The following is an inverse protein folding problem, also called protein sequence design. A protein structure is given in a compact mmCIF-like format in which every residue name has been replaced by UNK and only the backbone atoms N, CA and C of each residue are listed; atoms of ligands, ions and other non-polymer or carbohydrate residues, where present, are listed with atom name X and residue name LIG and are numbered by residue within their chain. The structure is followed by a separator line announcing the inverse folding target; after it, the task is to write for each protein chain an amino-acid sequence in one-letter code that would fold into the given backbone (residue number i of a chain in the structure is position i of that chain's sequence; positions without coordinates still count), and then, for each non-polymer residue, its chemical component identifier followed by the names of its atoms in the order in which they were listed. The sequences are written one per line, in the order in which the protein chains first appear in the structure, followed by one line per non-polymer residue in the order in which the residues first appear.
data_IF_277001114985
#
_entry.id   IF_277001114985
#
_cell.length_a   1.000
_cell.length_b   1.000
_cell.length_c   1.000
_cell.angle_alpha   90.00
_cell.angle_beta   90.00
_cell.angle_gamma   90.00
#
_symmetry.space_group_name_H-M   'P 1'
#
loop_
_entity.id
_entity.type
_entity.pdbx_description
1 polymer ?
#
# COMPACT_ATOMS: atom_id res chain seq x y z
N UNK A 1 4.55 -8.98 26.70
CA UNK A 1 3.20 -8.99 26.62
C UNK A 1 2.97 -9.85 25.14
N UNK A 2 2.05 -10.70 25.32
CA UNK A 2 0.86 -10.88 25.18
C UNK A 2 0.61 -11.83 23.08
N UNK A 3 0.75 -12.48 22.82
CA UNK A 3 0.44 -13.56 21.78
C UNK A 3 -1.22 -13.60 21.18
N UNK A 4 -1.54 -12.26 20.93
CA UNK A 4 -2.70 -12.37 20.64
C UNK A 4 -2.95 -12.34 19.26
N UNK A 5 -2.45 -12.50 18.27
CA UNK A 5 -2.34 -12.56 16.71
C UNK A 5 -2.50 -13.71 16.11
N UNK A 6 -2.44 -15.06 16.74
CA UNK A 6 -2.22 -16.65 16.32
C UNK A 6 -3.99 -17.13 15.24
N UNK A 7 -4.16 -15.89 15.17
CA UNK A 7 -5.52 -16.80 14.64
C UNK A 7 -5.91 -15.53 13.50
N UNK A 8 -5.75 -15.38 12.52
CA UNK A 8 -6.44 -14.69 11.61
C UNK A 8 -7.67 -15.10 10.69
N UNK A 9 -8.14 -15.65 11.47
CA UNK A 9 -9.62 -15.59 10.94
C UNK A 9 -10.12 -15.37 9.63
N UNK A 10 -10.20 -15.73 8.66
CA UNK A 10 -10.41 -14.74 7.38
C UNK A 10 -11.68 -13.81 7.45
N UNK A 11 -11.48 -12.84 7.56
CA UNK A 11 -13.06 -11.61 7.61
C UNK A 11 -14.09 -12.26 7.02
N UNK A 12 -15.46 -12.22 7.79
CA UNK A 12 -16.59 -12.40 6.08
C UNK A 12 -15.86 -11.97 5.08
N UNK A 13 -16.01 -11.99 3.53
CA UNK A 13 -16.12 -10.79 2.54
C UNK A 13 -17.33 -9.92 3.15
N UNK A 14 -17.20 -8.90 2.86
CA UNK A 14 -17.76 -7.48 3.07
C UNK A 14 -19.26 -7.96 1.85
N UNK A 15 -20.32 -7.85 2.50
CA UNK A 15 -21.56 -7.32 1.58
C UNK A 15 -21.98 -6.53 0.33
N UNK A 16 -21.40 -5.01 1.26
CA UNK A 16 -21.59 -4.19 0.53
C UNK A 16 -20.23 -2.88 0.64
N UNK A 17 -20.46 -2.16 -0.37
CA UNK A 17 -19.54 -1.57 -0.61
C UNK A 17 -19.06 -0.85 0.86
N UNK A 18 -19.85 -0.13 1.58
CA UNK A 18 -20.05 0.87 2.47
C UNK A 18 -18.98 -0.10 3.78
N UNK A 19 -19.02 -1.28 3.83
CA UNK A 19 -18.55 -1.98 4.88
C UNK A 19 -17.28 -2.54 4.36
N UNK A 20 -16.89 -2.65 3.19
CA UNK A 20 -15.65 -2.87 2.92
C UNK A 20 -14.39 -0.99 3.03
N UNK A 21 -15.46 -0.48 2.55
CA UNK A 21 -15.22 1.50 2.80
C UNK A 21 -14.78 1.13 4.60
N UNK A 22 -15.64 0.70 4.96
CA UNK A 22 -15.46 1.11 7.34
C UNK A 22 -14.15 0.47 7.61
N UNK A 23 -14.07 -0.95 6.65
CA UNK A 23 -12.86 -1.88 7.36
C UNK A 23 -11.87 -1.49 6.77
N UNK A 24 -11.74 -0.59 5.54
CA UNK A 24 -10.73 -0.05 5.12
C UNK A 24 -9.93 0.91 6.15
N UNK A 25 -11.15 1.71 6.48
CA UNK A 25 -11.00 3.09 7.39
C UNK A 25 -10.32 2.67 8.42
N UNK A 26 -10.41 1.67 9.49
CA UNK A 26 -10.40 0.93 10.77
C UNK A 26 -9.12 0.41 10.55
N UNK A 27 -8.79 -0.40 9.20
CA UNK A 27 -7.56 -0.45 8.98
C UNK A 27 -6.46 0.53 9.10
N UNK A 28 -6.67 1.40 8.47
CA UNK A 28 -5.73 2.94 7.91
C UNK A 28 -5.78 3.55 9.39
N UNK A 29 -6.60 3.21 10.31
CA UNK A 29 -6.62 3.56 12.09
C UNK A 29 -6.23 3.20 12.35
N UNK A 30 -5.74 1.28 12.42
CA UNK A 30 -5.22 1.01 12.81
C UNK A 30 -3.52 0.91 12.59
N UNK A 31 -2.83 0.99 11.30
CA UNK A 31 -1.85 1.15 10.72
C UNK A 31 -1.06 2.49 11.19
N UNK A 32 -2.01 3.63 10.98
CA UNK A 32 -1.53 5.30 11.63
C UNK A 32 -1.28 5.01 13.16
N UNK A 33 -1.46 4.03 13.96
CA UNK A 33 -1.71 4.34 15.39
C UNK A 33 -0.25 3.02 15.81
N UNK A 34 -0.23 2.27 14.85
CA UNK A 34 1.09 1.77 14.95
C UNK A 34 2.12 1.98 14.28
N UNK A 35 2.18 2.96 13.96
CA UNK A 35 3.60 3.53 13.43
C UNK A 35 4.32 4.27 14.41
N UNK A 36 4.22 4.74 15.07
CA UNK A 36 5.04 4.53 16.26
C UNK A 36 6.04 3.19 16.91
N UNK A 37 5.13 2.54 17.05
CA UNK A 37 5.63 1.13 17.27
C UNK A 37 6.89 0.82 16.19
N UNK A 38 6.28 0.90 15.31
CA UNK A 38 6.93 0.45 13.81
C UNK A 38 8.65 1.20 13.73
N UNK A 39 8.38 2.57 14.09
CA UNK A 39 9.67 3.63 13.86
C UNK A 39 10.64 3.06 15.36
N UNK A 40 9.88 3.03 16.54
CA UNK A 40 10.62 2.14 17.69
C UNK A 40 11.60 0.67 17.24
N UNK A 41 10.35 -0.27 16.57
CA UNK A 41 11.07 -1.62 16.08
C UNK A 41 11.86 -1.35 15.37
N UNK A 42 11.90 -0.64 14.22
CA UNK A 42 12.95 -0.62 13.16
C UNK A 42 13.78 0.24 13.48
N UNK A 43 14.58 1.18 14.57
CA UNK A 43 14.98 2.25 15.29
C UNK A 43 15.01 3.94 13.52
N UNK A 44 13.64 3.85 12.99
CA UNK A 44 13.95 4.15 11.65
C UNK A 44 13.91 5.74 12.14
N UNK A 45 13.75 6.38 13.07
CA UNK A 45 13.59 8.19 13.84
C UNK A 45 14.40 8.98 12.70
N UNK A 46 15.73 8.60 12.48
CA UNK A 46 16.41 9.57 11.66
C UNK A 46 16.22 9.24 10.16
N UNK A 47 15.38 8.24 9.71
CA UNK A 47 14.99 8.36 8.09
C UNK A 47 13.67 8.80 7.85
N UNK A 48 13.01 8.42 8.19
CA UNK A 48 11.51 8.76 8.33
C UNK A 48 10.81 10.00 9.62
N UNK A 49 10.49 10.76 9.20
CA UNK A 49 9.17 11.44 10.23
C UNK A 49 7.87 11.15 10.09
N UNK A 50 6.87 10.10 11.19
CA UNK A 50 5.82 10.02 11.56
C UNK A 50 4.75 10.26 9.93
N UNK A 51 4.58 11.44 10.26
CA UNK A 51 4.35 12.30 8.74
C UNK A 51 4.39 11.69 7.92
N UNK A 52 5.64 11.21 7.25
CA UNK A 52 5.82 10.37 5.75
C UNK A 52 5.25 9.20 5.70
N UNK A 53 5.62 8.62 6.78
CA UNK A 53 4.93 7.58 6.50
C UNK A 53 3.48 7.20 6.73
N UNK A 54 3.00 8.18 7.56
CA UNK A 54 1.30 8.24 7.34
C UNK A 54 0.55 8.78 6.00
N UNK A 55 1.12 9.42 5.40
CA UNK A 55 1.06 10.18 3.89
C UNK A 55 1.68 8.73 2.55
N UNK A 56 2.79 7.75 3.00
CA UNK A 56 3.15 6.60 2.40
C UNK A 56 1.85 6.08 2.55
N UNK A 57 1.33 5.31 3.41
CA UNK A 57 0.00 4.65 4.10
C UNK A 57 -0.90 5.36 3.17
N UNK A 58 -1.03 6.11 3.08
CA UNK A 58 -2.58 6.94 2.63
C UNK A 58 -2.32 6.66 0.59
N UNK A 59 -1.50 7.04 0.29
CA UNK A 59 -0.72 7.26 -1.05
C UNK A 59 -0.91 5.48 -1.49
N UNK A 60 -0.61 4.70 -0.54
CA UNK A 60 -0.39 2.86 -1.43
C UNK A 60 -2.12 2.65 -1.19
N UNK A 61 -2.64 3.05 -0.25
CA UNK A 61 -4.22 3.13 -0.20
C UNK A 61 -4.72 3.72 -1.62
N UNK A 62 -4.59 4.96 -1.91
CA UNK A 62 -4.87 5.45 -3.08
C UNK A 62 -4.45 5.00 -4.24
N UNK A 63 -3.19 4.39 -4.31
CA UNK A 63 -3.05 3.81 -5.72
C UNK A 63 -3.56 2.81 -5.94
N UNK A 64 -4.82 1.92 -5.36
CA UNK A 64 -5.42 0.98 -5.41
C UNK A 64 -6.96 1.50 -5.31
N UNK A 65 -7.10 2.94 -4.70
CA UNK A 65 -8.93 3.43 -5.44
C UNK A 65 -9.19 3.12 -6.55
N UNK A 66 -8.27 3.07 -7.53
CA UNK A 66 -9.20 2.84 -9.08
C UNK A 66 -9.98 1.78 -9.17
N UNK A 67 -9.67 0.54 -8.30
CA UNK A 67 -10.41 -0.98 -8.16
C UNK A 67 -12.09 -0.73 -8.50
N UNK A 68 -12.05 0.44 -7.94
CA UNK A 68 -14.00 0.50 -7.69
C UNK A 68 -14.42 1.00 -8.93
N UNK A 69 -14.00 0.76 -10.46
CA UNK A 69 -14.11 1.79 -11.54
C UNK A 69 -14.26 0.71 -12.80
N UNK A 70 -15.93 0.11 -13.09
CA UNK A 70 -15.69 -0.77 -13.96
C UNK A 70 -16.17 0.47 -14.92
N UNK A 71 -14.91 0.62 -15.76
CA UNK A 71 -15.02 1.36 -17.08
C UNK A 71 -15.91 0.19 -18.20
N UNK A 72 -17.00 -0.20 -17.56
CA UNK A 72 -17.71 -1.01 -18.81
C UNK A 72 -19.13 -1.00 -18.26
N UNK A 73 -19.62 -0.12 -19.72
CA UNK A 73 -20.59 0.05 -20.07
C UNK A 73 -21.71 -1.41 -20.07
N UNK A 74 -21.86 -1.93 -19.19
CA UNK A 74 -22.29 -3.60 -18.85
C UNK A 74 -24.11 -3.38 -18.60
N UNK A 75 -25.21 -3.76 -19.50
CA UNK A 75 -26.29 -3.50 -19.98
C UNK A 75 -26.98 -4.72 -19.62
N UNK A 76 -26.49 -5.74 -18.48
CA UNK A 76 -27.03 -6.81 -18.05
C UNK A 76 -27.11 -6.50 -16.55
N UNK A 77 -28.04 -6.64 -15.89
CA UNK A 77 -28.69 -6.43 -14.53
C UNK A 77 -27.89 -7.80 -13.53
N UNK A 78 -27.72 -9.00 -14.23
CA UNK A 78 -26.71 -10.40 -13.61
C UNK A 78 -25.60 -10.31 -14.04
N UNK A 79 -24.93 -9.34 -14.74
CA UNK A 79 -23.23 -8.82 -14.77
C UNK A 79 -23.26 -8.07 -13.72
N UNK A 80 -23.79 -7.24 -13.70
CA UNK A 80 -23.54 -6.23 -12.61
C UNK A 80 -23.53 -6.77 -11.15
N UNK A 81 -24.53 -7.60 -10.93
CA UNK A 81 -25.01 -8.52 -9.23
C UNK A 81 -23.29 -9.25 -9.51
N UNK A 82 -22.73 -9.92 -10.47
CA UNK A 82 -21.59 -10.77 -10.63
C UNK A 82 -20.04 -9.99 -10.54
N UNK A 83 -20.41 -8.81 -11.11
CA UNK A 83 -19.36 -7.69 -11.13
C UNK A 83 -18.85 -6.83 -9.63
N UNK A 84 -19.76 -6.83 -9.24
CA UNK A 84 -20.49 -6.05 -7.43
C UNK A 84 -19.49 -7.16 -6.72
N UNK A 85 -20.30 -8.44 -6.71
CA UNK A 85 -19.58 -9.81 -5.69
C UNK A 85 -18.14 -9.90 -6.21
N UNK A 86 -16.83 -9.60 -7.48
CA UNK A 86 -15.93 -9.89 -7.63
C UNK A 86 -15.06 -8.49 -7.26
N UNK A 87 -15.54 -7.40 -6.86
CA UNK A 87 -15.20 -6.17 -7.01
C UNK A 87 -14.92 -6.36 -5.42
N UNK A 88 -15.88 -6.38 -4.67
CA UNK A 88 -16.01 -6.53 -3.18
C UNK A 88 -14.87 -7.51 -2.65
N UNK A 89 -14.73 -8.86 -3.21
CA UNK A 89 -14.04 -9.74 -2.58
C UNK A 89 -12.00 -9.37 -3.24
N UNK A 90 -11.96 -8.37 -4.33
CA UNK A 90 -10.76 -8.34 -4.47
C UNK A 90 -10.38 -7.31 -3.28
N UNK A 91 -11.73 -6.14 -3.01
CA UNK A 91 -11.24 -5.35 -1.94
C UNK A 91 -10.86 -5.47 -0.49
N UNK A 92 -11.37 -6.67 -0.21
CA UNK A 92 -11.09 -7.83 0.99
C UNK A 92 -9.98 -8.27 0.80
N UNK A 93 -9.51 -8.48 -0.18
CA UNK A 93 -8.51 -9.87 -0.47
C UNK A 93 -7.26 -8.34 0.11
N UNK A 94 -7.45 -7.27 -0.98
CA UNK A 94 -6.29 -6.22 -0.90
C UNK A 94 -6.39 -5.75 0.72
N UNK A 95 -7.43 -5.90 1.55
CA UNK A 95 -7.04 -5.26 2.63
C UNK A 95 -6.66 -6.76 3.88
N UNK A 96 -7.18 -7.63 3.35
CA UNK A 96 -6.46 -8.68 4.12
C UNK A 96 -4.52 -9.17 3.68
N UNK A 97 -4.31 -8.37 2.74
CA UNK A 97 -2.99 -8.25 2.33
C UNK A 97 -2.16 -7.59 3.17
N UNK A 98 -2.90 -6.38 3.01
CA UNK A 98 -2.41 -5.38 4.11
C UNK A 98 -2.31 -5.69 5.42
N UNK A 99 -2.97 -6.02 6.24
CA UNK A 99 -3.10 -6.92 7.34
C UNK A 99 -2.39 -7.96 7.94
N UNK A 100 -1.88 -8.41 7.05
CA UNK A 100 -0.88 -9.60 7.22
C UNK A 100 0.14 -8.93 6.74
N UNK A 101 0.55 -8.23 5.99
CA UNK A 101 2.06 -6.96 5.69
C UNK A 101 1.92 -6.14 7.11
N UNK A 102 1.21 -5.48 7.43
CA UNK A 102 1.50 -4.70 8.82
C UNK A 102 1.65 -5.81 10.02
N UNK A 103 0.68 -7.09 10.20
CA UNK A 103 1.43 -7.73 11.35
C UNK A 103 2.49 -8.46 10.84
N UNK A 104 3.02 -8.75 9.99
CA UNK A 104 4.76 -9.16 9.49
C UNK A 104 5.67 -8.28 10.05
N UNK A 105 5.19 -7.00 9.68
CA UNK A 105 5.52 -5.43 10.20
C UNK A 105 6.04 -5.62 11.74
N UNK A 106 4.96 -5.68 12.39
CA UNK A 106 4.93 -5.80 13.67
C UNK A 106 5.37 -6.83 14.61
N UNK A 107 5.02 -8.46 13.83
CA UNK A 107 6.01 -9.26 14.36
C UNK A 107 7.52 -9.67 13.77
N UNK A 108 8.13 -8.40 13.68
CA UNK A 108 9.43 -8.25 13.25
C UNK A 108 10.07 -9.29 12.73
N UNK A 109 9.32 -9.84 11.47
CA UNK A 109 9.29 -10.89 10.63
C UNK A 109 10.00 -9.81 8.82
N UNK A 110 10.17 -8.49 9.01
CA UNK A 110 10.73 -8.38 7.56
C UNK A 110 12.24 -7.67 8.33
N UNK A 111 13.18 -7.13 7.38
CA UNK A 111 14.31 -6.40 7.95
C UNK A 111 14.14 -4.74 7.40
N UNK A 112 14.63 -4.01 8.36
CA UNK A 112 14.91 -2.67 8.67
C UNK A 112 15.56 -2.27 6.85
N UNK A 113 16.14 -2.76 6.25
CA UNK A 113 16.74 -2.56 5.01
C UNK A 113 15.53 -2.70 4.09
N UNK A 114 14.80 -3.81 4.13
CA UNK A 114 13.27 -4.00 3.26
C UNK A 114 12.39 -3.02 3.44
N UNK A 115 12.19 -2.36 4.83
CA UNK A 115 11.08 -1.75 5.69
C UNK A 115 11.57 -0.25 4.95
N UNK A 116 13.07 0.24 4.84
CA UNK A 116 13.14 1.32 4.51
C UNK A 116 13.22 1.49 3.05
N UNK A 117 13.99 0.91 2.04
CA UNK A 117 13.06 0.38 0.22
C UNK A 117 12.31 0.49 0.06
N UNK A 118 11.09 -0.11 0.38
CA UNK A 118 9.94 0.04 0.06
C UNK A 118 9.02 1.25 0.12
N UNK A 119 8.88 1.58 1.53
CA UNK A 119 8.26 2.89 2.21
C UNK A 119 8.95 3.93 2.56
N UNK A 120 9.98 4.18 2.96
CA UNK A 120 10.85 5.46 3.14
C UNK A 120 11.70 5.82 1.66
N UNK A 121 12.19 5.29 1.12
CA UNK A 121 12.62 5.49 -0.35
C UNK A 121 12.05 5.50 -1.44
N UNK A 122 10.99 4.70 -1.41
CA UNK A 122 9.65 4.75 -2.32
C UNK A 122 8.78 6.08 -3.11
N UNK A 123 9.90 6.80 -3.34
CA UNK A 123 9.71 7.27 -4.50
C UNK A 123 11.05 8.74 -5.27
N UNK A 124 11.74 7.99 -4.23
CA UNK A 124 13.26 9.01 -4.13
C UNK A 124 14.68 8.56 -4.14
N UNK A 125 14.74 7.35 -3.82
CA UNK A 125 16.09 7.28 -2.90
C UNK A 125 16.57 5.59 -3.45
N UNK A 126 16.58 4.95 -4.39
CA UNK A 126 17.63 4.27 -5.07
C UNK A 126 18.50 5.11 -5.94
N UNK A 127 18.45 6.24 -6.30
CA UNK A 127 18.72 6.96 -7.64
C UNK A 127 19.51 8.00 -6.63
N UNK A 128 20.40 8.15 -5.98
CA UNK A 128 21.65 9.02 -5.48
C UNK A 128 22.40 9.05 -6.74
N UNK A 129 22.81 10.17 -6.90
CA UNK A 129 24.28 10.30 -7.85
C UNK A 129 23.64 9.99 -9.60
N UNK A 130 23.20 10.96 -10.11
CA UNK A 130 23.53 11.63 -11.21
C UNK A 130 23.43 12.90 -11.64
N UNK A 131 24.02 13.47 -10.68
CA UNK A 131 24.39 15.23 -11.74
C UNK A 131 23.33 15.75 -11.59
N UNK A 132 24.02 17.01 -11.55
CA UNK A 132 23.73 18.51 -11.30
C UNK A 132 23.47 18.86 -12.88
N UNK A 133 23.90 17.79 -13.88
CA UNK A 133 23.12 18.21 -15.33
C UNK A 133 22.08 18.13 -15.78
N UNK A 134 21.37 17.13 -14.87
CA UNK A 134 19.89 16.34 -15.30
C UNK A 134 18.63 17.76 -15.17
N UNK A 135 18.79 19.00 -14.79
CA UNK A 135 17.56 19.58 -14.23
C UNK A 135 17.23 20.62 -15.79
N UNK A 136 16.29 19.36 -16.60
CA UNK A 136 15.64 19.75 -17.35
C UNK A 136 15.64 19.19 -18.87
N UNK A 137 16.51 17.66 -18.41
CA UNK A 137 16.55 16.87 -19.16
C UNK A 137 14.83 15.93 -19.43
N UNK A 138 14.63 15.62 -20.74
CA UNK A 138 13.19 14.85 -20.18
C UNK A 138 13.51 13.12 -20.29
N UNK A 139 12.19 12.55 -19.21
CA UNK A 139 12.29 11.24 -19.44
C UNK A 139 12.47 10.21 -20.65
N UNK A 140 12.36 10.94 -21.77
CA UNK A 140 12.91 10.07 -23.15
C UNK A 140 14.38 9.93 -23.02
N UNK A 141 14.93 11.13 -23.19
CA UNK A 141 15.62 11.44 -23.51
C UNK A 141 17.01 10.45 -22.16
N UNK A 142 16.33 10.69 -20.65
CA UNK A 142 17.61 9.70 -20.19
C UNK A 142 16.91 8.54 -20.34
N UNK A 143 16.24 7.82 -20.45
CA UNK A 143 15.92 6.58 -20.97
C UNK A 143 16.82 5.93 -22.02
N UNK A 144 16.23 7.07 -23.25
CA UNK A 144 17.48 7.10 -24.43
C UNK A 144 18.93 6.64 -24.40
N UNK A 145 19.27 7.13 -23.43
CA UNK A 145 20.67 7.36 -23.67
C UNK A 145 21.53 6.11 -22.24
N UNK A 146 20.36 5.81 -21.51
CA UNK A 146 20.38 4.29 -20.61
C UNK A 146 20.11 2.88 -21.15
N UNK A 147 19.25 3.08 -21.97
CA UNK A 147 18.09 1.73 -22.43
C UNK A 147 17.91 2.03 -23.55
N UNK A 148 17.50 0.74 -24.44
CA UNK A 148 16.85 0.58 -26.12
C UNK A 148 15.81 -0.09 -25.49
N UNK A 149 15.12 -0.16 -24.74
CA UNK A 149 14.13 -0.88 -24.26
C UNK A 149 12.80 0.54 -23.35
N UNK A 150 11.99 0.56 -24.08
CA UNK A 150 11.33 2.11 -24.37
C UNK A 150 9.59 1.62 -23.87
#
# INVERSE_FOLDING_TARGET
MSFTLRSVKVPPNSVNLEEARSRMFEFFRLACRSIPSIIDIYNLDEVVTKSQLRTTIAAQIRKNSQVTNPKVSFHFLFVFIFLIVIILQVIDMLLFKGMEELNNILEHAKQRHHMIGQYVTGQHGLVQDLDSKDQGMSDFLKNFYNTNYF
#
